data_IF_267737791001
#
_entry.id   IF_267737791001
#
_cell.length_a   1.000
_cell.length_b   1.000
_cell.length_c   1.000
_cell.angle_alpha   90.00
_cell.angle_beta   90.00
_cell.angle_gamma   90.00
#
_symmetry.space_group_name_H-M   'P 1'
#
loop_
_entity.id
_entity.type
_entity.pdbx_description
1 polymer ?
#
# COMPACT_ATOMS: atom_id res chain seq x y z
N UNK A 1 -7.31 6.69 11.78
CA UNK A 1 -7.80 6.04 10.53
C UNK A 1 -7.01 4.20 11.19
N UNK A 2 -8.35 3.52 11.49
CA UNK A 2 -8.37 2.41 11.61
C UNK A 2 -7.27 1.18 10.39
N UNK A 3 -6.72 -0.14 10.83
CA UNK A 3 -6.55 -0.85 10.00
C UNK A 3 -7.73 -1.25 8.93
N UNK A 4 -8.89 -1.23 9.00
CA UNK A 4 -9.91 -1.97 8.23
C UNK A 4 -9.89 -0.37 7.25
N UNK A 5 -10.20 0.37 7.58
CA UNK A 5 -10.08 2.12 6.85
C UNK A 5 -9.32 1.83 6.09
N UNK A 6 -7.80 1.98 6.18
CA UNK A 6 -6.58 1.87 5.69
C UNK A 6 -6.85 0.73 4.45
N UNK A 7 -7.29 -0.22 4.85
CA UNK A 7 -7.97 -1.41 3.58
C UNK A 7 -8.41 -0.95 2.68
N UNK A 8 -9.79 -0.37 3.07
CA UNK A 8 -10.29 0.18 2.59
C UNK A 8 -10.52 1.66 1.73
N UNK A 9 -9.25 2.30 2.09
CA UNK A 9 -8.83 3.43 1.02
C UNK A 9 -7.97 2.87 0.14
N UNK A 10 -6.94 1.99 0.47
CA UNK A 10 -5.92 1.61 -0.72
C UNK A 10 -6.65 0.44 -1.48
N UNK A 11 -7.80 -0.12 -1.63
CA UNK A 11 -8.62 -0.70 -2.89
C UNK A 11 -9.35 0.30 -3.37
N UNK A 12 -10.10 1.59 -2.86
CA UNK A 12 -10.45 2.56 -3.67
C UNK A 12 -9.33 3.17 -4.56
N UNK A 13 -7.98 3.58 -4.07
CA UNK A 13 -7.40 3.99 -4.59
C UNK A 13 -6.59 3.31 -5.75
N UNK A 14 -6.40 1.56 -5.25
CA UNK A 14 -6.51 0.73 -6.72
C UNK A 14 -7.47 1.32 -7.81
N UNK A 15 -8.33 1.19 -7.54
CA UNK A 15 -9.57 1.27 -8.71
C UNK A 15 -9.57 2.48 -9.58
N UNK A 16 -9.25 3.64 -8.59
CA UNK A 16 -9.18 4.97 -9.11
C UNK A 16 -8.28 5.30 -9.87
N UNK A 17 -6.48 4.57 -9.41
CA UNK A 17 -5.60 5.46 -9.95
C UNK A 17 -4.74 4.77 -10.86
N UNK A 18 -4.58 3.50 -10.69
CA UNK A 18 -3.39 2.79 -11.38
C UNK A 18 -3.46 1.82 -12.46
N UNK A 19 -4.41 1.72 -12.89
CA UNK A 19 -4.38 1.10 -14.07
C UNK A 19 -6.37 0.17 -14.59
N UNK A 20 -7.17 0.92 -15.60
CA UNK A 20 -8.09 0.45 -16.31
C UNK A 20 -7.62 -1.18 -16.76
N UNK A 21 -7.83 -2.39 -16.16
CA UNK A 21 -7.79 -3.64 -16.56
C UNK A 21 -7.34 -4.71 -15.50
N UNK A 22 -6.59 -4.17 -14.11
CA UNK A 22 -6.71 -4.31 -13.26
C UNK A 22 -7.83 -4.69 -12.30
N UNK A 23 -7.27 -6.68 -11.96
CA UNK A 23 -8.87 -6.93 -11.13
C UNK A 23 -8.18 -7.30 -9.55
N UNK A 24 -8.63 -6.36 -8.29
CA UNK A 24 -8.37 -7.17 -7.07
C UNK A 24 -8.72 -8.31 -7.13
N UNK A 25 -7.88 -9.64 -6.22
CA UNK A 25 -7.97 -11.28 -7.02
C UNK A 25 -8.11 -11.03 -5.48
N UNK A 26 -7.27 -10.50 -4.02
CA UNK A 26 -7.05 -10.76 -2.92
C UNK A 26 -8.01 -9.63 -1.73
N UNK A 27 -7.89 -10.20 -0.58
CA UNK A 27 -7.93 -9.12 0.28
C UNK A 27 -7.31 -8.33 0.74
N UNK A 28 -7.27 -7.18 1.23
CA UNK A 28 -6.52 -6.18 1.77
C UNK A 28 -5.78 -6.91 2.98
N UNK A 29 -4.43 -7.02 3.15
CA UNK A 29 -3.79 -7.70 4.69
C UNK A 29 -3.08 -5.79 4.95
N UNK A 30 -3.35 -5.52 5.77
CA UNK A 30 -3.06 -4.01 6.32
C UNK A 30 -2.20 -4.60 7.54
N UNK A 31 -0.91 -3.82 7.67
CA UNK A 31 0.17 -3.85 8.49
C UNK A 31 0.30 -2.64 9.16
N UNK A 32 0.72 -2.95 10.34
CA UNK A 32 1.14 -1.44 11.54
C UNK A 32 2.18 -1.05 11.11
N UNK A 33 2.73 0.08 10.77
CA UNK A 33 4.09 0.49 10.91
C UNK A 33 4.90 0.74 12.52
N UNK A 34 5.78 1.18 12.58
CA UNK A 34 6.62 1.66 13.10
C UNK A 34 6.45 2.95 13.66
N UNK A 35 6.30 3.20 12.56
CA UNK A 35 6.27 5.09 11.74
C UNK A 35 5.42 5.92 11.38
N UNK A 36 5.41 6.85 11.77
CA UNK A 36 4.11 7.65 10.42
C UNK A 36 4.53 7.69 9.39
N UNK A 37 3.42 7.36 7.81
CA UNK A 37 2.48 7.22 8.41
C UNK A 37 1.84 5.93 8.65
N UNK A 38 1.27 5.44 9.06
CA UNK A 38 0.67 4.72 10.15
C UNK A 38 0.55 3.23 9.84
N UNK A 39 -0.07 3.19 8.58
CA UNK A 39 -0.36 1.78 8.11
C UNK A 39 0.26 1.69 6.42
N UNK A 40 0.57 0.35 6.53
CA UNK A 40 0.92 -0.25 4.92
C UNK A 40 0.00 -1.58 4.88
N UNK A 41 -0.56 -0.79 3.77
CA UNK A 41 -1.59 -2.20 3.17
C UNK A 41 -0.93 -2.78 1.43
N UNK A 42 -0.92 -4.31 1.64
CA UNK A 42 -1.13 -4.81 0.46
C UNK A 42 -1.88 -5.73 -0.58
N UNK A 43 -2.03 -5.42 -1.07
CA UNK A 43 -3.64 -6.04 -2.29
C UNK A 43 -3.20 -6.83 -3.01
N UNK A 44 -3.31 -8.09 -3.25
CA UNK A 44 -3.14 -8.88 -4.84
C UNK A 44 -3.97 -8.78 -5.49
N UNK A 45 -3.55 -8.17 -6.54
CA UNK A 45 -3.90 -8.08 -7.79
C UNK A 45 -3.67 -8.55 -9.23
N UNK A 46 -4.31 -8.39 -10.07
CA UNK A 46 -4.01 -9.33 -11.83
C UNK A 46 -4.48 -8.61 -12.74
N UNK A 47 -3.27 -8.19 -13.44
CA UNK A 47 -3.74 -7.44 -14.74
C UNK A 47 -3.04 -8.39 -16.29
N UNK A 48 -2.72 -7.93 -17.30
CA UNK A 48 -2.62 -8.45 -18.36
C UNK A 48 -0.96 -8.81 -18.52
N UNK A 49 0.12 -8.29 -17.45
CA UNK A 49 1.30 -8.91 -17.30
C UNK A 49 1.78 -9.74 -16.20
N UNK A 50 0.48 -10.51 -15.50
CA UNK A 50 0.24 -11.06 -14.28
C UNK A 50 0.00 -10.15 -13.15
N UNK A 51 0.14 -11.36 -11.97
CA UNK A 51 0.20 -11.18 -10.64
C UNK A 51 0.76 -9.90 -9.86
N UNK A 52 0.42 -9.47 -9.05
CA UNK A 52 1.00 -8.07 -8.68
C UNK A 52 0.56 -8.08 -7.14
N UNK A 53 1.45 -7.21 -6.32
CA UNK A 53 0.85 -6.77 -5.23
C UNK A 53 0.53 -4.95 -5.16
N UNK A 54 -0.60 -4.48 -5.04
CA UNK A 54 -0.48 -3.00 -5.12
C UNK A 54 -0.26 -3.09 -3.62
N UNK A 55 0.70 -2.35 -3.01
CA UNK A 55 0.96 -1.43 -2.10
C UNK A 55 0.47 -0.50 -2.08
N UNK A 56 0.06 0.24 -0.30
CA UNK A 56 0.06 1.81 -0.24
C UNK A 56 0.05 2.06 0.99
N UNK A 57 1.15 3.14 1.28
CA UNK A 57 1.29 3.85 2.68
C UNK A 57 1.03 4.84 3.31
N UNK A 58 -0.14 4.91 3.98
CA UNK A 58 -1.07 6.28 4.49
C UNK A 58 -1.10 6.46 6.10
N UNK A 59 -1.45 7.00 6.05
CA UNK A 59 -1.60 7.67 7.57
C UNK A 59 -2.95 9.30 7.57
N UNK A 60 -2.92 9.72 8.67
CA UNK A 60 -3.74 10.27 8.67
C UNK A 60 -5.36 10.00 9.42
N UNK A 61 -6.42 10.96 9.36
CA UNK A 61 -7.62 10.42 9.54
C UNK A 61 -8.30 10.05 8.34
N UNK A 62 -9.35 8.98 8.24
CA UNK A 62 -9.53 8.69 6.73
C UNK A 62 -10.37 9.76 5.89
N UNK A 63 -10.73 10.97 6.77
CA UNK A 63 -11.87 11.96 6.01
C UNK A 63 -10.64 12.99 4.69
N UNK A 64 -9.25 13.05 5.69
CA UNK A 64 -8.07 13.47 5.10
C UNK A 64 -6.77 12.69 5.19
N UNK A 65 -6.96 11.29 4.18
CA UNK A 65 -5.76 10.41 4.28
C UNK A 65 -4.61 11.12 3.69
N UNK A 66 -3.22 10.74 4.41
CA UNK A 66 -2.44 11.30 4.14
C UNK A 66 -1.41 10.20 3.26
N UNK A 67 -1.23 10.08 2.08
CA UNK A 67 -0.54 9.09 1.35
C UNK A 67 1.09 9.22 1.13
N UNK A 68 1.70 8.72 1.35
CA UNK A 68 3.00 8.33 1.26
C UNK A 68 3.41 7.55 -0.08
N UNK A 69 3.11 6.50 -0.42
CA UNK A 69 3.08 5.55 -1.45
C UNK A 69 2.22 4.96 -1.45
N UNK A 70 2.04 4.81 -3.56
CA UNK A 70 1.37 3.92 -4.01
C UNK A 70 1.90 3.50 -5.31
N UNK A 71 1.91 2.26 -5.08
CA UNK A 71 2.51 1.23 -6.03
C UNK A 71 2.24 -0.14 -6.28
N UNK A 72 2.68 -0.94 -7.28
CA UNK A 72 2.66 -2.15 -7.55
C UNK A 72 3.92 -3.34 -7.94
N UNK A 73 3.46 -4.17 -6.42
CA UNK A 73 5.10 -5.27 -6.71
C UNK A 73 4.87 -6.17 -7.13
N UNK A 74 5.42 -6.57 -8.08
CA UNK A 74 5.23 -8.08 -8.74
C UNK A 74 5.29 -9.00 -7.80
N UNK A 75 4.66 -10.05 -7.86
CA UNK A 75 3.89 -11.33 -6.69
C UNK A 75 5.27 -12.05 -6.58
N UNK A 76 6.33 -12.28 -7.11
CA UNK A 76 7.39 -12.59 -6.84
C UNK A 76 8.60 -11.88 -6.32
N UNK A 77 8.42 -10.64 -5.99
CA UNK A 77 9.49 -10.12 -5.59
C UNK A 77 8.48 -9.37 -3.91
N UNK A 78 7.37 -9.95 -3.93
CA UNK A 78 6.56 -9.85 -2.79
C UNK A 78 7.15 -10.60 -1.21
N UNK A 79 8.46 -10.32 -0.66
CA UNK A 79 8.99 -11.00 0.30
C UNK A 79 8.39 -10.84 1.48
N UNK A 80 8.72 -11.31 2.36
CA UNK A 80 8.76 -11.56 4.05
C UNK A 80 9.74 -9.98 4.37
N UNK A 81 10.80 -9.94 3.68
CA UNK A 81 11.83 -9.23 3.80
C UNK A 81 11.78 -7.94 3.24
N UNK A 82 10.87 -7.70 2.22
CA UNK A 82 9.95 -6.39 1.20
C UNK A 82 8.82 -5.96 2.39
N UNK A 83 7.90 -6.89 3.09
CA UNK A 83 7.17 -6.54 4.17
C UNK A 83 7.54 -5.88 4.93
N UNK A 84 8.77 -6.29 5.95
CA UNK A 84 9.36 -5.75 7.13
C UNK A 84 9.96 -4.64 6.73
N UNK A 85 10.66 -4.03 5.68
CA UNK A 85 11.37 -3.15 5.21
C UNK A 85 10.61 -2.38 4.77
N UNK A 86 9.42 -2.62 3.68
CA UNK A 86 8.12 -1.14 4.35
C UNK A 86 7.56 -1.08 5.12
N UNK A 87 7.18 -1.67 6.65
CA UNK A 87 7.16 -1.93 7.83
C UNK A 87 7.85 -0.65 8.49
N UNK A 88 9.47 -0.72 8.71
CA UNK A 88 10.21 -0.36 9.13
C UNK A 88 10.86 0.79 8.02
N UNK A 89 10.76 1.58 7.27
CA UNK A 89 11.12 2.38 6.01
C UNK A 89 10.70 3.51 7.16
N UNK A 90 11.41 4.43 7.47
CA UNK A 90 11.56 5.88 7.46
C UNK A 90 11.70 6.54 6.50
N UNK A 91 10.50 6.58 5.67
CA UNK A 91 10.40 7.99 4.30
C UNK A 91 10.54 9.08 5.17
N UNK A 92 11.86 9.39 5.84
CA UNK A 92 12.24 10.58 5.62
C UNK A 92 12.39 10.80 4.39
N UNK A 93 11.73 11.51 4.07
CA UNK A 93 11.85 12.57 2.50
C UNK A 93 13.14 13.23 3.74
N UNK A 94 14.22 13.30 3.01
CA UNK A 94 15.23 14.05 3.16
C UNK A 94 15.01 15.43 2.74
N UNK A 95 15.04 16.41 4.18
CA UNK A 95 14.46 17.73 3.84
C UNK A 95 15.86 18.79 4.51
N UNK A 96 16.80 17.49 4.13
CA UNK A 96 18.41 18.02 4.14
C UNK A 96 19.51 17.80 3.48
N UNK A 97 19.04 17.48 1.91
CA UNK A 97 19.84 18.12 1.05
C UNK A 97 19.68 19.02 -0.03
#
# INVERSE_FOLDING_TARGET
>A
MTAGQAGTLCAKEHRTGQSAGDTQIGQPTVYERSVSPHWYVTILAENEFGQYYQECVLGGPESNPEWSLTQGTPKDQMTKAHIQQMRTQNEEFDADH
#
